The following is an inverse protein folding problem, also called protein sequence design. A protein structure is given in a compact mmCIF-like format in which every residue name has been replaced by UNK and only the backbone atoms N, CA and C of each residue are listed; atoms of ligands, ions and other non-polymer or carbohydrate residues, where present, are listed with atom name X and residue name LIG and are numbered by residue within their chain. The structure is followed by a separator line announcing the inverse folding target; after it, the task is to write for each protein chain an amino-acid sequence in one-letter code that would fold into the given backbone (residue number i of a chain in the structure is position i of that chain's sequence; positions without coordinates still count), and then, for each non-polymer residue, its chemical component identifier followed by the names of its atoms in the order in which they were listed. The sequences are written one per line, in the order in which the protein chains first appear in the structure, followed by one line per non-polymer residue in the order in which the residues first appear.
data_IF_435984691528
#
_entry.id   IF_435984691528
#
_cell.length_a   1.000
_cell.length_b   1.000
_cell.length_c   1.000
_cell.angle_alpha   90.00
_cell.angle_beta   90.00
_cell.angle_gamma   90.00
#
_symmetry.space_group_name_H-M   'P 1'
#
loop_
_entity.id
_entity.type
_entity.pdbx_description
1 polymer ?
#
# COMPACT_ATOMS: atom_id res chain seq x y z
N UNK A 1 14.00 -24.22 -12.44
CA UNK A 1 14.18 -22.73 -12.20
C UNK A 1 13.43 -21.79 -13.24
N UNK A 2 13.39 -22.30 -14.80
CA UNK A 2 13.43 -21.49 -15.77
C UNK A 2 11.96 -21.03 -16.18
N UNK A 3 10.89 -22.14 -15.92
CA UNK A 3 9.97 -21.94 -16.36
C UNK A 3 8.59 -21.25 -16.08
N UNK A 4 8.89 -20.74 -14.60
CA UNK A 4 7.91 -20.00 -13.69
C UNK A 4 8.19 -18.22 -14.53
N UNK A 5 9.12 -17.83 -15.08
CA UNK A 5 9.15 -16.58 -16.02
C UNK A 5 8.18 -16.30 -17.33
N UNK A 6 8.24 -17.13 -17.82
CA UNK A 6 7.49 -17.03 -19.21
C UNK A 6 6.07 -16.56 -19.16
N UNK A 7 4.98 -17.22 -18.50
CA UNK A 7 3.96 -16.99 -18.37
C UNK A 7 3.43 -15.55 -17.89
N UNK A 8 4.25 -15.38 -16.84
CA UNK A 8 4.31 -13.46 -16.64
C UNK A 8 4.39 -12.55 -17.89
N UNK A 9 4.68 -12.86 -19.12
CA UNK A 9 4.73 -11.94 -20.11
C UNK A 9 3.57 -11.58 -20.72
N UNK A 10 2.30 -12.89 -21.30
CA UNK A 10 1.48 -12.92 -21.86
C UNK A 10 0.39 -11.86 -21.29
N UNK A 11 0.54 -12.12 -19.96
CA UNK A 11 -1.01 -11.45 -19.16
C UNK A 11 -0.66 -10.06 -18.68
N UNK A 12 0.58 -9.65 -19.06
CA UNK A 12 1.02 -8.06 -18.38
C UNK A 12 0.33 -6.84 -19.43
N UNK A 13 0.02 -7.61 -20.68
CA UNK A 13 -0.61 -6.94 -21.69
C UNK A 13 -2.31 -6.72 -21.33
N UNK A 14 -2.93 -8.00 -20.95
CA UNK A 14 -4.26 -7.90 -20.88
C UNK A 14 -4.26 -7.48 -19.54
N UNK A 15 -3.63 -7.00 -18.46
CA UNK A 15 -3.81 -6.58 -16.87
C UNK A 15 -3.10 -5.01 -17.35
N UNK A 16 -2.55 -4.46 -18.29
CA UNK A 16 -2.23 -3.02 -18.43
C UNK A 16 -3.28 -2.23 -19.56
N UNK A 17 -4.29 -2.89 -19.77
CA UNK A 17 -5.38 -2.40 -20.84
C UNK A 17 -6.37 -2.41 -19.55
N UNK A 18 -6.87 -2.83 -18.48
CA UNK A 18 -7.77 -2.90 -17.85
C UNK A 18 -7.14 -1.57 -16.84
N UNK A 19 -5.97 -1.53 -16.43
CA UNK A 19 -5.33 -0.06 -15.31
C UNK A 19 -5.49 1.08 -16.23
N UNK A 20 -4.97 0.81 -17.57
CA UNK A 20 -4.96 2.17 -18.71
C UNK A 20 -6.07 2.69 -18.65
N UNK A 21 -7.49 2.55 -18.39
CA UNK A 21 -8.89 3.21 -18.61
C UNK A 21 -9.27 3.55 -17.46
N UNK A 22 -8.75 4.11 -16.48
CA UNK A 22 -8.90 4.67 -15.52
C UNK A 22 -8.65 6.15 -15.34
N UNK A 23 -9.88 6.56 -15.99
CA UNK A 23 -9.36 8.36 -16.24
C UNK A 23 -9.74 8.89 -14.97
N UNK A 24 -8.87 9.97 -14.42
CA UNK A 24 -8.78 10.66 -13.27
C UNK A 24 -9.85 11.20 -13.63
N UNK A 25 -11.11 11.53 -14.25
CA UNK A 25 -12.36 12.33 -13.67
C UNK A 25 -13.25 11.20 -13.01
N UNK A 26 -12.90 10.04 -13.05
CA UNK A 26 -13.52 8.88 -12.27
C UNK A 26 -12.96 8.74 -10.60
N UNK A 27 -12.25 9.92 -9.91
CA UNK A 27 -11.58 10.08 -8.84
C UNK A 27 -12.94 10.70 -7.81
N UNK A 28 -13.41 11.50 -9.04
CA UNK A 28 -15.48 12.09 -8.48
C UNK A 28 -15.38 11.43 -6.67
N UNK A 29 -15.44 9.58 -7.04
CA UNK A 29 -16.07 9.42 -6.39
C UNK A 29 -15.14 7.87 -5.99
N UNK A 30 -13.71 8.35 -5.16
CA UNK A 30 -13.00 7.29 -4.61
C UNK A 30 -13.41 5.83 -4.18
N UNK A 31 -14.98 5.91 -3.25
CA UNK A 31 -15.39 4.73 -3.04
C UNK A 31 -15.15 3.85 -3.95
N UNK A 32 -16.11 4.22 -5.14
CA UNK A 32 -16.51 3.40 -6.11
C UNK A 32 -15.39 3.19 -6.65
N UNK A 33 -14.18 3.69 -6.98
CA UNK A 33 -13.15 4.09 -7.43
C UNK A 33 -12.29 2.22 -6.89
N UNK A 34 -12.37 2.59 -5.26
CA UNK A 34 -11.12 1.60 -5.00
C UNK A 34 -12.45 0.30 -4.92
N UNK A 35 -13.71 0.04 -4.74
CA UNK A 35 -14.63 -0.81 -4.71
C UNK A 35 -14.33 -1.66 -6.06
N UNK A 36 -14.28 -0.99 -7.22
CA UNK A 36 -14.08 -1.47 -8.67
C UNK A 36 -12.43 -2.20 -8.72
N UNK A 37 -11.58 -1.62 -8.14
CA UNK A 37 -9.83 -1.84 -8.52
C UNK A 37 -10.12 -2.66 -7.89
N UNK A 38 -10.84 -3.20 -6.36
CA UNK A 38 -10.58 -4.40 -5.60
C UNK A 38 -11.39 -5.38 -6.11
N UNK A 39 -12.80 -5.16 -6.95
CA UNK A 39 -13.52 -6.22 -7.47
C UNK A 39 -13.14 -6.51 -8.74
N UNK A 40 -12.22 -6.07 -9.34
CA UNK A 40 -11.26 -6.08 -10.80
C UNK A 40 -10.32 -7.38 -10.27
N UNK A 41 -9.57 -6.82 -9.65
CA UNK A 41 -8.23 -7.45 -9.13
C UNK A 41 -9.02 -8.97 -8.15
N UNK A 42 -10.08 -9.29 -7.71
CA UNK A 42 -10.52 -10.60 -7.14
C UNK A 42 -10.86 -11.18 -8.15
N UNK A 43 -11.57 -10.61 -9.29
CA UNK A 43 -11.92 -11.20 -10.55
C UNK A 43 -10.73 -12.13 -11.58
N UNK A 44 -9.69 -11.14 -11.29
CA UNK A 44 -8.89 -11.49 -12.17
C UNK A 44 -7.41 -12.55 -11.21
N UNK A 45 -7.70 -12.56 -10.17
CA UNK A 45 -7.19 -13.73 -8.91
C UNK A 45 -8.19 -15.10 -9.82
N UNK A 46 -9.57 -14.69 -9.94
CA UNK A 46 -9.96 -16.15 -9.84
C UNK A 46 -9.69 -16.79 -11.39
N UNK A 47 -9.27 -16.11 -12.07
CA UNK A 47 -8.84 -16.67 -13.44
C UNK A 47 -7.46 -17.19 -13.10
N UNK A 48 -6.97 -17.11 -12.46
CA UNK A 48 -5.27 -17.25 -12.27
C UNK A 48 -5.45 -18.82 -11.81
N UNK A 49 -4.48 -19.44 -11.99
CA UNK A 49 -4.33 -20.97 -11.27
C UNK A 49 -4.10 -20.80 -9.77
N UNK A 50 -3.75 -20.08 -9.75
CA UNK A 50 -3.31 -19.52 -8.11
C UNK A 50 -4.79 -19.54 -7.10
N UNK A 51 -5.75 -20.55 -6.82
CA UNK A 51 -6.68 -21.10 -6.63
C UNK A 51 -5.89 -21.24 -4.94
N UNK A 52 -5.99 -20.16 -4.03
CA UNK A 52 -5.49 -20.17 -2.89
C UNK A 52 -6.21 -19.30 -1.81
N UNK A 53 -6.82 -17.87 -2.31
CA UNK A 53 -7.03 -16.80 -1.85
C UNK A 53 -8.77 -16.88 -1.67
N UNK A 54 -9.39 -17.71 -1.39
CA UNK A 54 -10.67 -17.58 -0.92
C UNK A 54 -11.39 -16.68 0.10
N UNK A 55 -11.36 -15.35 -0.20
CA UNK A 55 -11.70 -14.54 1.14
C UNK A 55 -13.34 -14.88 1.07
N UNK A 56 -13.79 -15.85 1.09
CA UNK A 56 -15.13 -16.42 1.85
C UNK A 56 -14.97 -18.00 1.82
N UNK A 57 -14.95 -18.27 2.66
CA UNK A 57 -14.72 -19.97 3.23
C UNK A 57 -15.03 -19.83 4.50
N UNK A 58 -15.97 -19.91 5.33
CA UNK A 58 -16.08 -20.63 6.35
C UNK A 58 -16.47 -22.03 5.97
N UNK A 59 -15.22 -22.54 6.57
CA UNK A 59 -15.11 -24.64 6.46
C UNK A 59 -16.11 -24.95 7.12
N UNK A 60 -17.53 -25.18 6.99
CA UNK A 60 -17.80 -26.55 7.75
C UNK A 60 -17.03 -27.89 8.16
N UNK A 61 -16.60 -27.82 9.47
CA UNK A 61 -15.73 -29.19 9.66
C UNK A 61 -17.04 -29.83 10.84
N UNK A 62 -16.78 -30.89 10.18
CA UNK A 62 -17.80 -32.48 10.78
C UNK A 62 -17.72 -32.32 12.23
N UNK A 63 -18.71 -31.77 12.97
CA UNK A 63 -19.09 -32.15 14.41
C UNK A 63 -18.50 -33.43 15.00
N UNK A 64 -17.23 -33.20 15.97
CA UNK A 64 -16.56 -34.68 16.20
C UNK A 64 -17.53 -34.68 17.84
N UNK A 65 -18.35 -36.22 18.62
CA UNK A 65 -18.59 -36.27 19.86
C UNK A 65 -18.11 -35.52 20.97
N UNK A 66 -18.53 -35.17 21.53
CA UNK A 66 -17.98 -34.57 22.71
C UNK A 66 -17.39 -33.02 23.00
N UNK A 67 -17.74 -32.26 21.52
CA UNK A 67 -17.46 -30.61 21.65
C UNK A 67 -18.80 -30.36 21.83
N UNK A 68 -18.88 -28.53 21.94
CA UNK A 68 -20.05 -27.95 22.20
C UNK A 68 -20.97 -27.76 21.10
N UNK A 69 -21.96 -28.22 21.69
CA UNK A 69 -23.16 -28.14 20.87
C UNK A 69 -23.76 -27.05 20.56
N UNK A 70 -23.08 -25.37 21.12
CA UNK A 70 -23.64 -24.50 20.97
C UNK A 70 -23.34 -23.63 19.41
N UNK A 71 -22.19 -24.23 18.88
CA UNK A 71 -21.78 -23.94 17.23
C UNK A 71 -21.93 -24.65 16.08
N UNK A 72 -23.30 -25.83 16.47
CA UNK A 72 -23.31 -26.58 15.44
C UNK A 72 -24.45 -25.77 14.64
N UNK A 73 -24.41 -25.63 12.85
CA UNK A 73 -24.99 -25.02 11.98
C UNK A 73 -26.56 -25.68 11.93
N UNK A 74 -27.15 -25.81 12.29
CA UNK A 74 -28.35 -26.43 12.65
C UNK A 74 -29.38 -26.55 11.31
N UNK A 75 -29.17 -25.37 10.42
CA UNK A 75 -29.82 -25.00 9.30
C UNK A 75 -28.65 -25.99 7.98
N UNK A 76 -27.66 -26.44 8.45
CA UNK A 76 -27.16 -27.64 6.91
C UNK A 76 -27.20 -28.63 7.95
N UNK A 77 -27.58 -28.96 9.48
CA UNK A 77 -28.02 -30.27 9.65
C UNK A 77 -29.18 -30.70 9.27
N UNK A 78 -30.25 -29.91 9.27
CA UNK A 78 -31.60 -30.02 8.37
C UNK A 78 -31.77 -29.95 7.20
N UNK A 79 -30.63 -30.14 5.91
CA UNK A 79 -30.45 -29.97 4.65
C UNK A 79 -29.56 -31.44 4.61
N UNK A 80 -28.71 -32.03 5.60
CA UNK A 80 -27.63 -32.71 5.06
C UNK A 80 -27.61 -34.15 5.60
N UNK A 81 -28.05 -33.74 6.99
CA UNK A 81 -28.76 -34.82 8.03
C UNK A 81 -26.78 -35.10 8.72
N UNK A 82 -25.84 -34.34 8.62
CA UNK A 82 -24.62 -33.94 9.15
C UNK A 82 -24.48 -32.78 10.10
N UNK A 83 -24.08 -33.49 11.03
CA UNK A 83 -23.55 -32.48 12.19
C UNK A 83 -22.36 -31.68 11.74
N UNK A 84 -22.34 -30.67 11.05
CA UNK A 84 -21.32 -29.16 11.25
C UNK A 84 -21.22 -27.96 12.07
N UNK A 85 -20.34 -28.25 12.50
CA UNK A 85 -19.88 -27.27 13.61
C UNK A 85 -19.15 -25.89 12.34
N UNK A 86 -19.78 -24.65 12.72
CA UNK A 86 -19.49 -23.43 12.33
C UNK A 86 -18.01 -22.74 13.20
N UNK A 87 -17.24 -23.12 12.36
CA UNK A 87 -15.47 -22.77 12.60
C UNK A 87 -15.79 -21.39 12.66
N UNK A 88 -16.06 -20.97 13.74
CA UNK A 88 -15.65 -19.57 14.50
C UNK A 88 -14.30 -19.18 14.00
N UNK A 89 -13.69 -18.68 12.86
CA UNK A 89 -12.78 -18.15 12.77
C UNK A 89 -12.40 -17.54 13.91
N UNK A 90 -11.73 -17.38 14.93
CA UNK A 90 -11.44 -16.30 16.10
C UNK A 90 -11.39 -14.61 15.08
N UNK A 91 -12.36 -14.03 15.22
CA UNK A 91 -12.69 -12.58 14.57
C UNK A 91 -10.58 -12.28 15.15
N UNK A 92 -10.02 -12.56 14.49
CA UNK A 92 -8.70 -11.88 14.71
C UNK A 92 -8.82 -10.01 14.43
N UNK A 93 -9.45 -9.65 15.02
CA UNK A 93 -9.61 -8.04 14.70
C UNK A 93 -7.87 -7.74 14.33
N UNK A 94 -8.05 -7.45 13.32
CA UNK A 94 -6.70 -6.89 12.85
C UNK A 94 -6.81 -5.14 12.68
N UNK A 95 -5.67 -4.92 13.76
CA UNK A 95 -5.71 -3.38 13.46
C UNK A 95 -4.83 -3.19 12.01
N UNK A 96 -4.98 -2.33 11.75
CA UNK A 96 -3.94 -2.08 10.51
C UNK A 96 -3.93 -0.16 10.40
N UNK A 97 -2.63 0.33 10.91
CA UNK A 97 -2.65 1.56 10.69
C UNK A 97 -1.95 2.35 9.54
N UNK A 98 -2.41 2.47 8.48
CA UNK A 98 -2.24 2.86 7.40
C UNK A 98 -1.51 4.29 7.41
N UNK A 99 0.04 4.42 6.29
CA UNK A 99 0.46 6.05 6.70
C UNK A 99 0.58 6.24 5.75
N UNK A 100 0.64 7.65 5.02
CA UNK A 100 0.65 8.44 3.92
C UNK A 100 1.46 9.18 4.05
N UNK A 101 2.77 9.19 3.57
CA UNK A 101 3.67 10.52 2.92
C UNK A 101 3.58 11.71 2.39
N UNK A 102 3.26 12.73 2.65
CA UNK A 102 2.29 13.86 1.80
C UNK A 102 3.33 14.70 1.71
N UNK A 103 4.80 14.65 1.33
CA UNK A 103 5.63 15.67 1.05
C UNK A 103 5.89 15.57 0.04
N UNK A 104 6.51 16.85 -0.76
CA UNK A 104 6.35 17.77 -1.75
C UNK A 104 6.31 16.85 -3.16
N UNK A 105 7.80 15.88 -2.69
CA UNK A 105 8.23 14.80 -3.63
C UNK A 105 7.10 13.56 -3.87
N UNK A 106 5.99 13.31 -3.22
CA UNK A 106 4.66 12.68 -3.45
C UNK A 106 4.05 13.41 -4.74
N UNK A 107 3.83 14.52 -4.69
CA UNK A 107 3.00 15.24 -5.98
C UNK A 107 3.81 14.90 -7.33
N UNK A 108 4.57 14.16 -7.46
CA UNK A 108 5.68 14.40 -8.68
C UNK A 108 5.16 12.76 -9.11
N UNK A 109 4.58 12.41 -10.77
CA UNK A 109 4.34 13.15 -11.84
C UNK A 109 3.18 14.71 -11.59
N UNK A 110 3.90 15.79 -12.29
CA UNK A 110 3.00 17.08 -12.79
C UNK A 110 2.20 17.14 -13.72
N UNK A 111 1.93 15.64 -13.97
CA UNK A 111 1.48 15.39 -15.81
C UNK A 111 -0.18 15.38 -15.46
N UNK A 112 -1.03 16.40 -16.28
CA UNK A 112 -2.45 16.29 -16.72
C UNK A 112 -2.93 15.25 -17.31
N UNK A 113 -3.73 14.80 -16.31
CA UNK A 113 -4.64 12.91 -16.89
C UNK A 113 -3.46 11.98 -16.36
N UNK A 114 -2.19 11.80 -15.73
CA UNK A 114 -1.71 10.80 -14.88
C UNK A 114 -1.76 11.16 -13.42
N UNK A 115 -1.91 10.10 -12.27
CA UNK A 115 -1.66 9.81 -10.86
C UNK A 115 0.00 10.51 -10.71
N UNK A 116 -0.16 10.84 -9.73
CA UNK A 116 0.99 11.24 -9.18
C UNK A 116 0.89 10.34 -7.94
N UNK A 117 2.50 10.08 -7.16
CA UNK A 117 2.74 9.62 -6.11
C UNK A 117 1.58 9.05 -5.12
N UNK A 118 1.35 10.99 -4.80
CA UNK A 118 0.21 10.86 -3.23
C UNK A 118 -1.13 10.22 -3.85
N UNK A 119 -1.62 10.27 -4.91
CA UNK A 119 -3.12 9.99 -5.52
C UNK A 119 -3.13 8.92 -5.72
N UNK A 120 -1.79 8.18 -6.19
CA UNK A 120 -1.80 6.38 -6.43
C UNK A 120 -1.74 5.94 -4.92
N UNK A 121 -0.85 6.62 -4.13
CA UNK A 121 -0.91 6.19 -2.55
C UNK A 121 -2.60 6.45 -1.72
N UNK A 122 -3.18 7.45 -2.38
CA UNK A 122 -4.21 7.62 -1.39
C UNK A 122 -5.60 6.33 -2.11
N UNK A 123 -5.25 6.39 -3.32
CA UNK A 123 -5.85 5.50 -3.82
C UNK A 123 -5.93 3.96 -3.78
N UNK A 124 -4.86 3.23 -3.31
CA UNK A 124 -4.34 2.35 -2.83
C UNK A 124 -4.86 1.79 -1.33
N UNK A 125 -4.25 3.17 -0.67
CA UNK A 125 -4.68 3.09 0.97
C UNK A 125 -6.67 3.00 0.77
N UNK A 126 -7.48 3.87 0.01
CA UNK A 126 -8.78 3.29 -0.38
C UNK A 126 -9.02 1.61 -0.99
N UNK A 127 -8.34 1.37 -1.74
CA UNK A 127 -8.88 -0.50 -1.83
C UNK A 127 -8.36 -0.91 -0.60
N UNK A 128 -7.38 -0.74 0.19
CA UNK A 128 -7.05 -1.64 1.76
C UNK A 128 -7.68 -1.66 2.14
N UNK A 129 -8.42 -0.37 2.64
CA UNK A 129 -9.47 -0.23 3.66
C UNK A 129 -10.80 -0.67 3.13
N UNK A 130 -10.71 -1.09 1.83
CA UNK A 130 -12.42 -1.12 1.42
C UNK A 130 -12.06 -3.22 1.53
N UNK A 131 -10.88 -3.78 1.75
CA UNK A 131 -10.66 -4.82 1.57
C UNK A 131 -11.07 -5.43 3.18
N UNK A 132 -9.92 -4.39 4.47
CA UNK A 132 -10.83 -4.14 5.99
C UNK A 132 -11.61 -4.18 6.25
N UNK A 133 -12.44 -3.53 6.01
CA UNK A 133 -13.65 -3.31 5.62
C UNK A 133 -15.05 -4.56 5.79
N UNK A 134 -14.78 -5.19 4.55
CA UNK A 134 -15.18 -6.15 4.36
C UNK A 134 -14.74 -7.59 4.96
N UNK A 135 -13.68 -7.65 5.73
CA UNK A 135 -13.36 -8.43 6.54
C UNK A 135 -13.51 -7.92 8.21
N UNK A 136 -14.55 -6.93 8.60
CA UNK A 136 -14.88 -6.29 9.56
C UNK A 136 -13.17 -6.17 10.71
N UNK A 137 -12.16 -5.86 9.73
CA UNK A 137 -11.14 -5.64 10.56
C UNK A 137 -11.18 -4.23 11.10
N UNK A 138 -10.28 -3.44 11.95
CA UNK A 138 -9.90 -1.97 12.61
C UNK A 138 -8.81 -1.25 11.64
N UNK A 139 -8.87 -0.38 10.87
CA UNK A 139 -8.23 0.47 10.27
C UNK A 139 -8.48 1.62 10.62
N UNK A 140 -6.83 2.26 10.30
CA UNK A 140 -6.79 4.01 10.89
C UNK A 140 -5.58 4.76 9.68
N UNK A 141 -5.68 5.45 9.38
CA UNK A 141 -4.65 6.76 8.40
C UNK A 141 -3.97 7.84 9.37
N UNK A 142 -2.65 7.52 9.45
CA UNK A 142 -1.63 8.72 9.60
C UNK A 142 -1.17 9.33 7.83
N UNK A 143 -0.93 10.72 8.38
CA UNK A 143 -0.15 11.57 7.47
C UNK A 143 0.25 12.75 7.63
N UNK A 144 1.58 12.44 7.05
CA UNK A 144 2.35 13.31 7.59
C UNK A 144 3.58 14.20 6.45
N UNK A 145 4.05 14.99 6.51
CA UNK A 145 4.98 15.30 6.05
C UNK A 145 6.45 15.56 6.65
N UNK A 146 6.77 16.78 7.28
CA UNK A 146 7.49 17.28 8.59
C UNK A 146 7.28 17.05 9.54
N UNK A 147 6.10 16.42 10.09
CA UNK A 147 5.24 16.14 11.16
C UNK A 147 4.09 15.56 11.14
N UNK A 148 3.77 14.87 12.20
CA UNK A 148 2.21 14.66 11.55
C UNK A 148 0.89 15.49 11.52
N UNK A 149 0.56 15.28 10.27
CA UNK A 149 -0.19 16.16 10.04
C UNK A 149 -1.86 15.65 10.54
N UNK A 150 -1.79 14.03 10.43
CA UNK A 150 -3.10 13.77 10.88
C UNK A 150 -2.92 11.91 11.23
N UNK A 151 -3.89 11.88 12.33
CA UNK A 151 -4.05 10.53 12.88
C UNK A 151 -5.38 10.22 13.49
N UNK A 152 -5.30 8.89 12.97
CA UNK A 152 -6.49 8.48 13.55
C UNK A 152 -6.63 6.89 14.25
N UNK A 153 -6.96 6.48 15.04
CA UNK A 153 -7.14 5.69 16.04
C UNK A 153 -7.41 4.34 15.33
N UNK A 154 -7.44 3.23 15.09
CA UNK A 154 -7.94 2.13 14.52
C UNK A 154 -9.53 1.95 14.91
N UNK A 155 -10.64 2.03 14.23
CA UNK A 155 -12.02 1.55 14.43
C UNK A 155 -12.42 0.46 12.51
N UNK A 156 -13.15 -0.08 13.01
CA UNK A 156 -14.41 -0.38 12.42
C UNK A 156 -15.62 -0.34 12.07
N UNK A 157 -15.98 0.80 12.38
CA UNK A 157 -16.91 1.21 11.78
C UNK A 157 -17.51 2.22 10.39
N UNK A 158 -18.46 2.29 9.77
CA UNK A 158 -18.73 2.71 8.38
C UNK A 158 -18.47 3.95 8.55
N UNK A 159 -19.06 4.13 9.65
CA UNK A 159 -18.47 6.10 9.79
C UNK A 159 -17.34 6.31 10.26
N UNK A 160 -16.35 5.36 10.74
CA UNK A 160 -15.31 5.66 10.33
C UNK A 160 -14.59 5.62 9.26
N UNK A 161 -15.09 4.76 8.48
CA UNK A 161 -14.44 4.36 7.10
C UNK A 161 -14.75 5.49 6.26
N UNK A 162 -16.00 6.29 6.47
CA UNK A 162 -16.71 7.71 5.38
C UNK A 162 -15.99 9.03 5.73
N UNK A 163 -15.13 8.71 7.03
CA UNK A 163 -14.41 9.81 7.53
C UNK A 163 -13.12 9.56 6.78
N UNK A 164 -12.65 8.95 6.80
CA UNK A 164 -11.30 8.08 6.41
C UNK A 164 -11.32 8.52 4.82
N UNK A 165 -12.76 8.09 4.08
CA UNK A 165 -12.62 8.70 2.60
C UNK A 165 -12.49 9.67 2.44
N UNK A 166 -12.94 10.35 3.36
CA UNK A 166 -12.52 11.91 2.85
C UNK A 166 -11.98 13.03 3.62
N UNK A 167 -11.00 12.24 4.17
CA UNK A 167 -9.08 13.06 4.66
C UNK A 167 -8.58 12.62 3.24
N UNK A 168 -8.58 11.33 2.57
CA UNK A 168 -8.18 11.03 1.20
C UNK A 168 -8.69 11.55 -0.16
N UNK A 169 -9.61 11.95 -0.14
CA UNK A 169 -10.67 12.73 -1.18
C UNK A 169 -10.15 14.30 -1.10
N UNK A 170 -9.61 14.72 0.05
CA UNK A 170 -9.05 16.03 0.44
C UNK A 170 -7.75 16.04 -0.04
N UNK A 171 -7.04 15.18 0.41
CA UNK A 171 -5.69 14.72 -0.27
C UNK A 171 -5.42 15.04 -1.59
N UNK A 172 -6.24 14.06 -2.31
CA UNK A 172 -6.64 14.03 -3.60
C UNK A 172 -6.33 15.30 -4.43
N UNK A 173 -7.28 16.22 -3.42
CA UNK A 173 -7.64 17.50 -4.36
C UNK A 173 -7.23 18.71 -3.82
N UNK A 174 -5.69 18.58 -2.61
CA UNK A 174 -4.79 19.25 -2.22
C UNK A 174 -4.12 19.76 -3.41
N UNK A 175 -3.60 21.22 -3.11
CA UNK A 175 -2.80 21.54 -4.42
C UNK A 175 -1.44 21.25 -3.45
N UNK A 176 -0.27 21.43 -4.14
CA UNK A 176 1.01 21.66 -3.61
C UNK A 176 1.05 22.70 -3.00
N UNK A 177 1.43 22.41 -1.65
CA UNK A 177 2.27 23.33 -1.06
C UNK A 177 3.59 22.94 -0.88
N UNK A 178 4.50 24.16 -0.24
CA UNK A 178 6.13 23.60 -0.45
C UNK A 178 6.51 23.30 1.43
N UNK A 179 6.32 21.77 1.14
CA UNK A 179 6.69 20.47 2.31
C UNK A 179 7.60 20.18 2.47
N UNK A 180 8.66 20.51 3.70
CA UNK A 180 9.93 19.80 3.65
C UNK A 180 10.06 18.49 4.44
N UNK A 181 10.78 17.44 3.76
CA UNK A 181 10.33 15.95 4.81
C UNK A 181 11.57 16.00 6.01
N UNK A 182 10.42 15.58 7.17
CA UNK A 182 11.07 15.46 8.22
C UNK A 182 10.81 13.80 8.37
N UNK A 183 10.37 12.59 7.86
CA UNK A 183 9.70 11.61 8.15
C UNK A 183 10.37 11.14 9.14
N UNK A 184 11.00 10.62 9.52
CA UNK A 184 12.10 10.23 10.84
C UNK A 184 11.31 10.33 12.00
N UNK A 185 10.97 11.67 12.67
CA UNK A 185 10.28 12.49 14.12
C UNK A 185 9.36 12.49 13.96
N UNK A 186 8.34 12.38 12.20
CA UNK A 186 7.06 11.85 12.20
C UNK A 186 6.71 10.33 12.40
N UNK A 187 7.58 9.73 11.98
CA UNK A 187 7.38 7.79 11.73
C UNK A 187 7.54 7.62 13.03
N UNK A 188 8.41 8.24 13.84
CA UNK A 188 8.54 8.27 15.76
C UNK A 188 7.29 8.07 16.09
N UNK A 189 6.40 9.57 15.99
CA UNK A 189 5.14 10.28 16.83
C UNK A 189 4.31 8.91 16.89
N UNK A 190 3.94 8.40 15.64
CA UNK A 190 3.27 7.82 14.62
C UNK A 190 3.63 6.21 15.27
N UNK A 191 4.41 5.83 15.25
CA UNK A 191 5.16 4.45 16.23
C UNK A 191 4.67 4.49 17.78
N UNK A 192 4.56 5.66 18.14
CA UNK A 192 3.98 5.96 19.67
C UNK A 192 3.03 5.63 20.05
N UNK A 193 1.83 6.29 18.62
CA UNK A 193 0.51 6.80 18.70
C UNK A 193 -0.42 5.19 18.61
N UNK A 194 0.51 4.52 17.31
CA UNK A 194 -0.47 3.19 17.25
C UNK A 194 -0.04 2.08 18.29
N UNK A 195 -1.09 1.46 18.17
CA UNK A 195 -1.72 0.29 18.95
C UNK A 195 -0.70 -0.72 19.15
N UNK A 196 -0.28 -1.45 20.18
CA UNK A 196 0.83 -2.30 19.73
C UNK A 196 0.55 -3.72 18.95
N UNK A 197 1.20 -4.35 17.99
CA UNK A 197 0.99 -5.63 17.61
C UNK A 197 -0.44 -4.91 16.48
N UNK A 198 0.40 -4.44 15.35
CA UNK A 198 -0.50 -3.97 14.52
C UNK A 198 0.00 -4.35 12.91
N UNK A 199 -0.55 -4.33 11.87
CA UNK A 199 -0.05 -4.37 10.81
C UNK A 199 -0.01 -2.58 10.80
N UNK A 200 1.25 -2.18 9.95
CA UNK A 200 1.61 -0.73 9.56
C UNK A 200 2.02 -1.26 8.13
N UNK A 201 1.08 -0.27 7.12
CA UNK A 201 1.92 0.08 5.81
C UNK A 201 1.69 1.05 5.68
N UNK A 202 3.21 1.48 5.18
CA UNK A 202 3.70 3.14 4.51
C UNK A 202 3.58 2.60 3.42
N UNK A 203 3.33 3.98 2.73
CA UNK A 203 3.21 4.64 1.13
C UNK A 203 4.16 5.80 1.36
N UNK A 204 5.47 5.81 0.83
CA UNK A 204 6.46 6.85 0.98
C UNK A 204 7.44 6.91 -0.39
N UNK A 205 7.71 7.69 -1.29
CA UNK A 205 9.35 7.10 -1.44
C UNK A 205 10.82 7.44 -0.40
N UNK A 206 9.90 7.94 0.57
CA UNK A 206 11.64 7.67 1.25
C UNK A 206 12.44 8.47 1.43
N UNK A 207 12.92 9.37 -0.20
CA UNK A 207 13.45 10.54 -0.34
C UNK A 207 13.73 11.41 0.68
N UNK A 208 14.99 11.47 1.22
CA UNK A 208 15.04 12.29 2.39
C UNK A 208 16.31 12.88 1.67
N UNK A 209 16.55 14.42 2.01
CA UNK A 209 18.08 14.99 1.79
C UNK A 209 19.56 14.77 2.26
N UNK A 210 19.46 12.96 2.13
CA UNK A 210 20.32 12.39 2.61
C UNK A 210 21.45 12.84 4.15
N UNK A 211 20.85 13.42 4.94
CA UNK A 211 21.71 13.65 5.82
C UNK A 211 21.53 12.97 7.21
N UNK A 212 19.97 12.45 7.18
CA UNK A 212 18.86 12.04 8.02
C UNK A 212 18.32 10.27 7.87
N UNK A 213 19.07 9.73 6.88
CA UNK A 213 19.23 7.97 7.13
C UNK A 213 19.22 7.10 7.92
N UNK A 214 19.98 7.62 8.54
CA UNK A 214 20.40 6.85 9.93
C UNK A 214 18.90 7.06 10.61
N UNK A 215 18.24 8.07 11.21
CA UNK A 215 17.27 8.57 11.17
C UNK A 215 16.14 8.08 11.12
N UNK A 216 15.72 7.89 10.20
CA UNK A 216 14.94 7.08 8.85
C UNK A 216 14.75 5.67 9.28
N UNK A 217 15.96 4.95 9.63
CA UNK A 217 15.93 3.58 10.00
C UNK A 217 16.06 3.38 11.57
N UNK A 218 15.97 4.47 12.25
CA UNK A 218 15.67 3.89 13.08
C UNK A 218 14.63 4.04 14.00
N UNK A 219 13.76 5.40 12.90
CA UNK A 219 12.13 5.12 13.13
C UNK A 219 11.51 3.95 12.65
N UNK A 220 11.65 3.50 11.58
CA UNK A 220 11.41 2.11 11.13
C UNK A 220 11.59 1.10 11.81
N UNK A 221 12.67 0.83 12.77
CA UNK A 221 13.04 -0.26 13.16
C UNK A 221 12.26 0.22 14.85
N UNK A 222 11.95 1.45 15.66
CA UNK A 222 11.39 1.78 16.41
C UNK A 222 9.70 1.22 16.18
N UNK A 223 9.35 1.21 15.01
CA UNK A 223 8.02 0.92 14.50
C UNK A 223 7.92 -0.60 15.00
N UNK A 224 9.11 -1.81 14.29
CA UNK A 224 8.98 -3.10 14.58
C UNK A 224 9.47 -3.23 15.74
N UNK A 225 10.02 -2.74 16.58
CA UNK A 225 10.30 -2.88 17.85
C UNK A 225 9.13 -2.98 19.02
N UNK A 226 8.26 -2.22 18.21
CA UNK A 226 6.82 -2.50 18.97
C UNK A 226 5.53 -3.41 19.10
N UNK A 227 6.13 -4.43 18.21
CA UNK A 227 6.46 -5.72 17.24
C UNK A 227 5.18 -5.56 16.47
N UNK A 228 4.40 -4.02 15.13
CA UNK A 228 3.93 -4.20 14.23
C UNK A 228 4.73 -5.04 12.95
N UNK A 229 3.84 -5.58 12.46
CA UNK A 229 4.14 -6.01 11.04
C UNK A 229 4.29 -4.91 10.11
N UNK A 230 5.06 -4.60 9.63
CA UNK A 230 5.57 -3.20 8.74
C UNK A 230 5.52 -3.79 7.08
N UNK A 231 4.78 -3.25 6.50
CA UNK A 231 4.88 -2.89 4.87
C UNK A 231 5.40 -1.81 4.30
N UNK A 232 6.46 -1.68 3.86
CA UNK A 232 6.85 -0.01 3.16
C UNK A 232 6.38 -0.55 1.49
N UNK A 233 5.51 0.19 0.92
CA UNK A 233 5.53 0.18 -0.18
C UNK A 233 6.36 1.75 -0.89
N UNK A 234 7.09 1.15 -1.26
CA UNK A 234 7.85 2.28 -1.93
C UNK A 234 7.67 3.06 -3.43
N UNK A 235 6.75 4.04 -3.37
CA UNK A 235 6.00 4.59 -4.06
C UNK A 235 6.78 5.51 -5.06
N UNK A 236 7.15 5.18 -6.50
CA UNK A 236 7.92 5.53 -7.44
C UNK A 236 7.11 6.09 -8.72
N UNK A 237 7.81 6.98 -9.84
CA UNK A 237 7.68 6.59 -10.92
C UNK A 237 8.97 6.18 -11.80
N UNK A 238 8.98 5.12 -11.96
CA UNK A 238 9.95 3.80 -12.47
C UNK A 238 10.95 4.20 -13.66
N UNK A 239 9.97 4.87 -14.69
CA UNK A 239 10.75 5.05 -15.75
C UNK A 239 11.60 6.32 -15.59
N UNK A 240 11.06 7.81 -14.77
CA UNK A 240 11.48 8.80 -14.41
C UNK A 240 12.47 8.75 -13.31
N UNK A 241 12.14 8.35 -12.43
CA UNK A 241 12.85 8.27 -10.97
C UNK A 241 13.93 7.54 -10.91
N UNK A 242 14.04 6.27 -11.38
CA UNK A 242 14.84 4.54 -10.82
C UNK A 242 15.82 4.96 -12.46
N UNK A 243 14.90 4.83 -13.85
CA UNK A 243 15.34 4.70 -14.94
C UNK A 243 16.03 5.87 -15.41
N UNK A 244 15.91 7.46 -14.93
CA UNK A 244 15.78 8.32 -15.88
C UNK A 244 15.86 8.07 -17.46
N UNK A 245 14.78 7.90 -17.94
CA UNK A 245 14.29 7.90 -19.06
C UNK A 245 13.51 9.08 -19.35
N UNK A 246 14.90 10.23 -20.34
CA UNK A 246 14.06 11.72 -20.38
C UNK A 246 14.62 11.66 -21.82
N UNK A 247 14.10 12.51 -22.64
CA UNK A 247 14.91 12.82 -24.28
C UNK A 247 16.04 13.17 -23.86
N UNK A 248 16.81 13.13 -24.78
CA UNK A 248 18.07 14.30 -25.14
C UNK A 248 17.86 15.43 -25.60
N UNK A 249 17.71 16.33 -24.64
CA UNK A 249 17.59 17.72 -24.54
C UNK A 249 17.97 18.28 -23.10
N UNK A 250 18.31 19.57 -22.99
CA UNK A 250 18.25 19.95 -21.99
C UNK A 250 16.89 20.64 -21.20
N UNK A 251 17.40 19.97 -19.97
CA UNK A 251 15.54 20.20 -19.24
C UNK A 251 16.19 21.10 -17.91
N UNK A 252 15.57 21.95 -16.96
CA UNK A 252 15.42 22.38 -15.88
C UNK A 252 14.32 21.49 -15.04
N UNK A 253 15.54 21.01 -14.17
CA UNK A 253 14.86 19.86 -12.98
C UNK A 253 14.93 21.01 -11.80
N UNK A 254 13.82 20.93 -10.94
CA UNK A 254 13.25 22.01 -10.19
C UNK A 254 13.23 20.74 -9.05
N UNK A 255 13.79 20.91 -7.81
CA UNK A 255 13.71 20.31 -6.59
C UNK A 255 12.51 20.32 -5.92
N UNK A 256 11.55 19.92 -5.76
CA UNK A 256 9.92 20.13 -5.24
C UNK A 256 10.12 20.42 -3.59
N UNK A 257 11.32 19.98 -2.91
CA UNK A 257 10.95 20.13 -1.75
C UNK A 257 11.75 22.09 -1.61
N UNK A 258 12.92 21.98 -2.15
CA UNK A 258 13.81 23.11 -2.22
C UNK A 258 13.48 24.43 -3.03
N UNK A 259 12.82 24.01 -4.01
CA UNK A 259 12.49 25.32 -4.80
C UNK A 259 14.22 25.17 -6.07
N UNK A 260 15.05 24.51 -5.54
CA UNK A 260 15.80 24.77 -6.61
C UNK A 260 16.50 24.30 -7.73
N UNK A 261 16.67 25.20 -8.82
CA UNK A 261 16.62 24.79 -10.41
C UNK A 261 18.31 24.41 -10.91
N UNK A 262 17.78 23.67 -11.87
CA UNK A 262 19.12 22.86 -12.11
C UNK A 262 19.28 22.99 -13.66
N UNK A 263 19.44 23.35 -14.13
CA UNK A 263 20.01 22.96 -15.86
C UNK A 263 20.98 21.61 -16.08
N UNK A 264 20.58 20.71 -16.41
CA UNK A 264 21.42 19.56 -17.00
C UNK A 264 20.80 18.90 -17.98
N UNK A 265 21.64 18.03 -18.80
CA UNK A 265 21.94 17.80 -20.09
C UNK A 265 20.77 16.21 -19.87
N UNK A 266 20.06 15.73 -20.17
CA UNK A 266 19.62 14.37 -19.44
C UNK A 266 20.87 13.42 -19.66
N UNK A 267 21.31 13.45 -20.64
CA UNK A 267 21.98 12.04 -20.73
C UNK A 267 23.79 11.93 -20.34
N UNK A 268 24.10 13.20 -20.18
CA UNK A 268 24.94 13.28 -19.27
C UNK A 268 24.99 13.38 -18.01
N UNK A 269 24.25 13.01 -16.83
CA UNK A 269 23.58 13.33 -15.88
C UNK A 269 23.22 11.88 -15.38
N UNK A 270 22.20 11.39 -16.40
CA UNK A 270 21.93 9.79 -16.42
C UNK A 270 22.91 8.93 -15.55
N UNK A 271 23.91 8.48 -16.28
CA UNK A 271 25.16 7.17 -15.14
C UNK A 271 24.94 7.63 -13.88
N UNK A 272 25.21 9.09 -13.20
CA UNK A 272 25.43 9.07 -12.15
C UNK A 272 24.27 9.22 -11.35
N UNK A 273 22.84 9.56 -11.73
CA UNK A 273 21.60 9.33 -11.35
C UNK A 273 21.48 8.14 -10.72
N UNK A 274 21.49 7.29 -11.93
CA UNK A 274 20.85 5.77 -11.65
C UNK A 274 21.91 5.09 -10.74
N UNK A 275 23.31 5.24 -11.14
CA UNK A 275 23.72 4.48 -9.74
C UNK A 275 23.91 5.28 -8.40
N UNK A 276 23.22 6.16 -8.04
CA UNK A 276 23.09 6.90 -6.98
C UNK A 276 21.65 6.45 -6.56
N UNK A 277 20.54 6.48 -7.27
CA UNK A 277 19.26 6.14 -7.13
C UNK A 277 19.41 4.33 -6.64
N UNK A 278 19.94 3.66 -7.56
CA UNK A 278 20.13 2.28 -7.33
C UNK A 278 20.57 1.61 -6.05
N UNK A 279 21.82 2.46 -5.60
CA UNK A 279 22.50 2.29 -4.28
C UNK A 279 21.57 2.63 -3.46
N UNK A 280 20.73 3.65 -3.26
CA UNK A 280 20.07 4.29 -2.75
C UNK A 280 18.48 2.98 -2.01
N UNK A 281 17.99 3.30 -3.15
CA UNK A 281 17.11 1.72 -3.04
C UNK A 281 17.17 0.47 -2.69
N UNK A 282 18.70 0.06 -2.82
CA UNK A 282 19.43 -1.06 -2.41
C UNK A 282 19.65 -1.64 -1.04
N UNK A 283 20.33 0.17 -0.52
CA UNK A 283 20.20 0.06 1.17
C UNK A 283 18.99 0.02 1.92
N UNK A 284 18.25 0.44 1.49
CA UNK A 284 17.06 0.51 1.55
C UNK A 284 16.04 -0.67 1.93
N UNK A 285 16.29 -0.77 0.96
CA UNK A 285 15.55 -2.70 0.54
C UNK A 285 16.52 -3.45 1.45
N UNK A 286 18.04 -3.34 1.63
CA UNK A 286 18.68 -3.97 2.82
C UNK A 286 18.46 -4.19 4.45
N UNK A 287 18.34 -2.45 4.38
CA UNK A 287 17.92 -2.09 5.87
C UNK A 287 16.39 -2.62 6.25
N UNK A 288 15.39 -2.69 5.12
CA UNK A 288 14.00 -3.11 5.27
C UNK A 288 14.17 -4.76 5.52
N UNK A 289 15.22 -5.93 4.91
CA UNK A 289 15.08 -6.78 5.03
C UNK A 289 15.70 -6.96 6.43
N UNK A 290 16.19 -6.43 6.75
CA UNK A 290 17.51 -6.63 8.47
C UNK A 290 16.34 -6.77 9.18
N UNK A 291 15.32 -5.37 9.31
CA UNK A 291 14.27 -5.22 9.93
C UNK A 291 13.19 -6.16 9.69
N UNK A 292 13.42 -7.26 9.05
CA UNK A 292 11.88 -7.57 8.72
C UNK A 292 10.53 -6.87 8.42
N UNK A 293 11.01 -5.79 7.80
CA UNK A 293 9.59 -5.17 6.95
C UNK A 293 10.00 -5.67 5.53
N UNK A 294 8.68 -5.61 5.27
CA UNK A 294 8.31 -5.90 4.00
C UNK A 294 8.43 -4.98 3.03
N UNK A 295 9.40 -4.91 1.86
CA UNK A 295 9.78 -4.09 1.20
C UNK A 295 9.05 -4.07 -0.28
N UNK A 296 8.58 -3.82 -0.56
CA UNK A 296 7.54 -3.84 -2.18
C UNK A 296 7.94 -2.12 -3.05
N UNK A 297 7.93 -2.48 -4.05
CA UNK A 297 8.19 -1.37 -5.30
C UNK A 297 6.83 -1.37 -5.47
N UNK A 298 6.66 0.05 -5.83
CA UNK A 298 5.65 0.18 -6.18
C UNK A 298 5.17 0.89 -7.74
N UNK A 299 5.56 1.07 -8.74
CA UNK A 299 5.19 1.37 -9.79
C UNK A 299 4.36 2.23 -10.19
N UNK A 300 3.81 3.66 -9.79
CA UNK A 300 2.57 4.22 -10.61
C UNK A 300 2.20 4.03 -11.88
N UNK A 301 2.79 3.63 -12.66
CA UNK A 301 2.23 3.26 -13.85
C UNK A 301 2.23 1.27 -14.10
N UNK A 302 2.45 0.56 -12.77
CA UNK A 302 2.07 -1.00 -12.61
C UNK A 302 0.57 -0.83 -12.19
N UNK A 303 -0.02 -0.14 -11.75
CA UNK A 303 -1.05 0.06 -11.04
C UNK A 303 -1.47 -0.92 -9.84
N UNK A 304 -2.30 -0.94 -8.95
CA UNK A 304 -2.75 -1.54 -7.73
C UNK A 304 -2.67 -3.08 -7.53
N UNK A 305 -2.20 -3.58 -8.20
CA UNK A 305 -2.19 -4.96 -8.21
C UNK A 305 -0.84 -5.80 -7.49
N UNK A 306 0.18 -5.09 -7.39
CA UNK A 306 0.87 -5.45 -6.08
C UNK A 306 1.03 -5.04 -5.01
N UNK A 307 0.55 -3.65 -4.98
CA UNK A 307 -0.46 -3.20 -3.54
C UNK A 307 -0.91 -4.51 -2.83
N UNK A 308 -2.38 -4.81 -3.49
CA UNK A 308 -3.10 -5.68 -3.01
C UNK A 308 -2.77 -6.96 -2.64
N UNK A 309 -1.78 -7.73 -3.54
CA UNK A 309 -1.15 -8.84 -3.64
C UNK A 309 -0.23 -9.20 -2.73
N UNK A 310 0.60 -7.94 -2.12
CA UNK A 310 1.20 -7.80 -1.03
C UNK A 310 0.09 -8.33 0.08
N UNK A 311 -0.57 -7.38 0.69
CA UNK A 311 -1.07 -7.36 1.45
C UNK A 311 -2.20 -8.11 1.63
N UNK A 312 -2.75 -9.07 0.73
CA UNK A 312 -3.59 -10.53 0.85
C UNK A 312 -2.45 -11.59 1.18
N UNK A 313 -1.43 -11.72 0.58
CA UNK A 313 -0.61 -12.86 1.20
C UNK A 313 -0.23 -12.40 2.58
N UNK A 314 -0.03 -11.18 2.84
CA UNK A 314 0.62 -10.55 4.48
C UNK A 314 -0.76 -10.92 5.25
N UNK A 315 -1.66 -10.79 5.15
CA UNK A 315 -3.22 -10.56 5.81
C UNK A 315 -2.94 -12.67 6.43
N UNK A 316 -3.09 -13.21 4.81
CA UNK A 316 -3.32 -15.07 5.13
C UNK A 316 -2.17 -15.30 5.97
N UNK A 317 -0.69 -14.98 6.40
CA UNK A 317 0.28 -14.98 7.46
C UNK A 317 -0.06 -14.87 8.68
N UNK A 318 -1.03 -14.11 8.72
CA UNK A 318 -1.51 -12.94 10.34
C UNK A 318 -2.56 -13.95 10.71
N UNK A 319 -3.34 -14.86 10.33
CA UNK A 319 -4.06 -15.81 10.30
C UNK A 319 -3.75 -17.36 10.64
#
# INVERSE_FOLDING_TARGET
MCHIFCYFASDKESRMKFFEQFDLKQIENLELLAKQVVEGFIIGLHKSPFHGFSVEFAEHRLYNPGESTKDIDWKVYARSDKMFVKKFEEETNLRCQIIIDTSSSMYYPQVPGQLNKLQFSAVGAACIMNLLKKQRDSFGLSMFDNKLVEHTVCKSSTTHYQLLLTFLDRLIQDKESEKTTAAADALHQIADAIHKRSLVIIFSDMFDNGEDMEKLFAALQHLKYAKHEVILFHVTDKEHELEFEFENRPYEFIDLESGEKVKLQSNEVKPYYVEKVKSFTENLKMRCLQYKIEFVEADIKEGFGPILQTYLVKRSKLN
#
